data_IF_933391147151
#
_entry.id   IF_933391147151
#
_cell.length_a   1.000
_cell.length_b   1.000
_cell.length_c   1.000
_cell.angle_alpha   90.00
_cell.angle_beta   90.00
_cell.angle_gamma   90.00
#
_symmetry.space_group_name_H-M   'P 1'
#
loop_
_entity.id
_entity.type
_entity.pdbx_description
1 polymer ?
#
# COMPACT_ATOMS: atom_id res chain seq x y z
N UNK A 1 -15.59 -14.89 22.61
CA UNK A 1 -14.17 -14.82 21.76
C UNK A 1 -14.73 -15.50 20.51
N UNK A 2 -14.46 -14.69 19.01
CA UNK A 2 -14.72 -15.94 17.64
C UNK A 2 -13.71 -16.67 17.95
N UNK A 3 -13.85 -17.87 17.68
CA UNK A 3 -12.73 -19.19 17.38
C UNK A 3 -12.44 -18.34 16.04
N UNK A 4 -10.45 -18.06 16.13
CA UNK A 4 -10.03 -17.86 14.70
C UNK A 4 -10.10 -19.13 13.87
N UNK A 5 -10.85 -18.89 12.71
CA UNK A 5 -10.85 -20.45 11.72
C UNK A 5 -9.99 -19.18 10.74
N UNK A 6 -9.48 -20.28 9.42
CA UNK A 6 -9.30 -19.31 8.14
C UNK A 6 -9.74 -18.19 7.51
N UNK A 7 -11.47 -18.89 7.62
CA UNK A 7 -12.64 -17.50 7.11
C UNK A 7 -12.63 -16.13 8.07
N UNK A 8 -11.81 -16.12 9.06
CA UNK A 8 -11.65 -14.58 9.98
C UNK A 8 -10.38 -13.68 9.90
N UNK A 9 -9.90 -13.74 8.59
CA UNK A 9 -8.66 -12.95 7.88
C UNK A 9 -9.40 -11.40 7.75
N UNK A 10 -10.22 -10.98 7.55
CA UNK A 10 -10.85 -10.06 7.67
C UNK A 10 -11.44 -9.03 8.83
N UNK A 11 -11.19 -10.16 9.93
CA UNK A 11 -10.94 -9.42 11.56
C UNK A 11 -9.90 -8.71 11.54
N UNK A 12 -9.08 -9.32 11.49
CA UNK A 12 -7.11 -8.79 11.63
C UNK A 12 -7.13 -7.09 10.59
N UNK A 13 -7.51 -7.17 9.89
CA UNK A 13 -7.45 -6.18 8.68
C UNK A 13 -8.76 -4.66 9.51
N UNK A 14 -9.62 -5.44 9.32
CA UNK A 14 -10.89 -4.30 10.45
C UNK A 14 -9.91 -4.33 11.22
N UNK A 15 -9.64 -5.02 12.74
CA UNK A 15 -8.65 -4.29 14.28
C UNK A 15 -7.65 -3.63 13.49
N UNK A 16 -6.91 -3.87 12.37
CA UNK A 16 -6.32 -2.82 12.08
C UNK A 16 -6.10 -1.36 11.64
N UNK A 17 -7.53 -1.96 10.75
CA UNK A 17 -8.21 -0.13 11.00
C UNK A 17 -8.91 0.79 11.45
N UNK A 18 -9.31 0.17 12.52
CA UNK A 18 -9.97 0.78 13.91
C UNK A 18 -8.64 0.80 14.93
N UNK A 19 -7.48 -0.01 15.14
CA UNK A 19 -6.52 0.71 16.03
C UNK A 19 -5.41 1.90 15.19
N UNK A 20 -5.52 1.68 13.71
CA UNK A 20 -4.95 3.24 13.31
C UNK A 20 -6.12 4.36 13.32
N UNK A 21 -7.15 4.14 13.59
CA UNK A 21 -7.95 5.50 13.85
C UNK A 21 -7.88 5.61 15.35
N UNK A 22 -8.02 4.83 16.08
CA UNK A 22 -8.16 4.85 17.78
C UNK A 22 -6.51 5.50 18.02
N UNK A 23 -5.30 4.91 16.87
CA UNK A 23 -4.01 5.64 17.19
C UNK A 23 -4.05 7.57 16.67
N UNK A 24 -4.38 7.48 15.88
CA UNK A 24 -4.91 8.56 14.67
C UNK A 24 -5.53 9.53 16.00
N UNK A 25 -6.54 9.16 16.75
CA UNK A 25 -7.77 10.33 17.41
C UNK A 25 -6.75 10.05 18.99
N UNK A 26 -6.09 9.69 19.22
CA UNK A 26 -5.24 9.95 20.23
C UNK A 26 -4.01 10.73 20.49
N UNK A 27 -3.55 10.45 19.50
CA UNK A 27 -2.41 11.31 19.01
C UNK A 27 -3.12 12.98 19.25
N UNK A 28 -4.16 12.61 18.26
CA UNK A 28 -4.90 14.38 17.83
C UNK A 28 -5.31 14.85 19.35
N UNK A 29 -5.66 13.82 20.09
CA UNK A 29 -6.44 14.73 21.50
C UNK A 29 -5.24 15.26 22.37
N UNK A 30 -3.81 14.18 22.01
CA UNK A 30 -2.93 14.30 23.14
C UNK A 30 -2.18 15.89 22.26
N UNK A 31 -2.50 15.77 21.08
CA UNK A 31 -1.66 17.52 20.55
C UNK A 31 -2.68 18.46 21.10
N UNK A 32 -4.06 18.42 20.48
CA UNK A 32 -4.82 19.12 20.62
C UNK A 32 -5.18 19.72 22.33
N UNK A 33 -5.25 19.16 23.42
CA UNK A 33 -4.79 19.60 24.97
C UNK A 33 -3.66 20.17 25.25
N UNK A 34 -2.90 20.10 24.35
CA UNK A 34 -1.60 20.90 24.50
C UNK A 34 -1.43 21.73 23.79
N UNK A 35 -2.64 22.37 22.82
CA UNK A 35 -2.21 23.63 21.54
C UNK A 35 -2.17 24.43 21.84
N UNK A 36 -2.56 25.06 23.58
CA UNK A 36 -2.44 26.30 23.75
C UNK A 36 -0.45 26.43 24.49
N UNK A 37 0.23 25.21 25.03
CA UNK A 37 0.95 25.59 25.80
C UNK A 37 2.26 25.62 24.60
N UNK A 38 2.26 25.14 23.64
CA UNK A 38 3.30 25.43 22.70
C UNK A 38 2.55 25.37 20.75
N UNK A 39 3.44 26.06 20.01
CA UNK A 39 2.87 26.04 18.73
C UNK A 39 2.78 24.85 17.53
N UNK A 40 4.00 24.14 18.00
CA UNK A 40 4.18 22.50 17.66
C UNK A 40 2.64 21.50 18.09
N UNK A 41 2.71 21.50 19.22
CA UNK A 41 1.22 20.64 19.47
C UNK A 41 0.26 21.30 18.90
N UNK A 42 0.20 23.04 18.58
CA UNK A 42 -0.86 23.08 17.52
C UNK A 42 -1.39 22.42 15.92
N UNK A 43 0.01 22.76 15.46
CA UNK A 43 0.47 21.95 14.56
C UNK A 43 0.24 20.52 14.28
N UNK A 44 0.66 20.11 15.21
CA UNK A 44 0.33 18.71 14.76
C UNK A 44 -0.81 18.13 14.77
N UNK A 45 -1.72 19.08 16.32
CA UNK A 45 -3.25 18.51 16.38
C UNK A 45 -4.14 19.14 14.96
N UNK A 46 -3.78 20.27 14.46
CA UNK A 46 -4.11 20.19 12.82
C UNK A 46 -3.48 19.13 11.75
N UNK A 47 -2.45 18.89 11.52
CA UNK A 47 -2.19 17.41 10.62
C UNK A 47 -2.84 16.44 10.94
N UNK A 48 -2.68 15.62 12.23
CA UNK A 48 -3.52 14.24 12.88
C UNK A 48 -5.25 14.69 12.32
N UNK A 49 -5.80 15.85 12.70
CA UNK A 49 -7.10 16.31 12.14
C UNK A 49 -7.02 16.05 10.59
N UNK A 50 -6.97 16.89 9.74
CA UNK A 50 -6.67 16.62 8.35
C UNK A 50 -6.23 14.78 7.94
N UNK A 51 -5.47 14.34 8.23
CA UNK A 51 -5.14 13.06 8.68
C UNK A 51 -6.32 12.12 8.99
N UNK A 52 -6.87 12.35 9.75
CA UNK A 52 -8.24 11.58 10.01
C UNK A 52 -9.47 11.96 9.06
N UNK A 53 -9.78 13.50 8.62
CA UNK A 53 -10.84 13.62 7.80
C UNK A 53 -10.91 13.20 6.58
N UNK A 54 -8.94 12.95 6.01
CA UNK A 54 -8.93 12.01 4.92
C UNK A 54 -9.09 10.68 4.84
N UNK A 55 -9.21 10.16 6.15
CA UNK A 55 -9.20 9.13 6.10
C UNK A 55 -10.28 8.21 6.25
N UNK A 56 -11.38 9.37 6.85
CA UNK A 56 -13.00 9.16 6.53
C UNK A 56 -13.71 9.28 5.58
N UNK A 57 -13.21 10.09 4.61
CA UNK A 57 -13.48 10.53 3.49
C UNK A 57 -13.14 9.85 2.24
N UNK A 58 -11.99 8.99 2.28
CA UNK A 58 -11.22 8.25 1.31
C UNK A 58 -11.70 6.65 1.73
N UNK A 59 -12.76 6.21 0.47
CA UNK A 59 -13.31 5.21 0.30
C UNK A 59 -12.75 4.28 0.33
N UNK A 60 -11.95 3.62 -0.62
CA UNK A 60 -11.42 2.81 -0.93
C UNK A 60 -10.02 2.41 -0.71
N UNK A 61 -9.25 3.61 0.27
CA UNK A 61 -8.19 3.46 0.85
C UNK A 61 -8.82 2.27 2.71
N UNK A 62 -9.96 2.82 2.75
CA UNK A 62 -10.57 1.87 4.54
C UNK A 62 -11.26 0.94 4.57
N UNK A 63 -12.29 1.54 3.81
CA UNK A 63 -13.33 0.32 3.80
C UNK A 63 -13.02 -1.06 2.63
N UNK A 64 -12.40 -0.95 1.31
CA UNK A 64 -12.15 -1.53 0.81
C UNK A 64 -11.20 -2.71 1.93
N UNK A 65 -9.85 -2.21 2.59
CA UNK A 65 -9.35 -2.34 3.09
C UNK A 65 -9.25 -3.14 4.23
N UNK A 66 -10.35 -2.68 5.40
CA UNK A 66 -11.25 -3.39 6.55
C UNK A 66 -11.67 -4.83 5.72
N UNK A 67 -12.36 -4.52 4.71
CA UNK A 67 -12.74 -5.99 4.13
C UNK A 67 -12.59 -6.86 3.16
N UNK A 68 -11.17 -6.81 2.66
CA UNK A 68 -10.25 -7.68 1.79
C UNK A 68 -8.92 -7.82 2.61
N UNK A 69 -8.28 -8.77 1.56
CA UNK A 69 -6.74 -8.55 1.78
C UNK A 69 -6.19 -7.77 1.43
N UNK A 70 -6.30 -6.56 1.26
CA UNK A 70 -5.72 -5.57 0.24
C UNK A 70 -4.66 -4.96 1.31
N UNK A 71 -3.08 -4.75 1.11
CA UNK A 71 -2.17 -4.53 1.54
C UNK A 71 -1.45 -3.31 1.57
N UNK A 72 -2.12 -2.47 0.67
CA UNK A 72 -2.28 -1.16 0.29
C UNK A 72 -2.25 -0.13 1.11
N UNK A 73 -3.34 -0.35 2.26
CA UNK A 73 -3.74 0.18 3.51
C UNK A 73 -2.42 0.32 4.43
N UNK A 74 -2.20 -0.82 4.93
CA UNK A 74 -1.01 -1.42 5.74
C UNK A 74 -0.10 -0.41 5.79
N UNK A 75 0.35 -0.46 4.21
CA UNK A 75 1.82 -0.16 3.94
C UNK A 75 1.44 1.16 4.05
N UNK A 76 0.43 1.97 4.20
CA UNK A 76 -0.13 3.81 3.77
C UNK A 76 -0.52 4.12 5.25
N UNK A 77 -0.72 3.38 6.23
CA UNK A 77 -0.65 3.39 7.76
C UNK A 77 0.23 3.56 8.42
N UNK A 78 1.02 2.95 8.23
CA UNK A 78 2.49 2.28 8.88
C UNK A 78 3.70 3.52 8.11
N UNK A 79 3.03 4.09 6.95
CA UNK A 79 4.00 5.32 5.80
C UNK A 79 3.86 6.18 6.99
N UNK A 80 2.87 6.64 7.34
CA UNK A 80 2.15 7.81 7.62
C UNK A 80 2.74 7.56 8.96
N UNK A 81 2.23 6.26 10.06
CA UNK A 81 2.93 6.98 11.29
C UNK A 81 4.37 6.54 11.53
N UNK A 82 5.10 6.19 10.73
CA UNK A 82 6.77 6.41 10.67
C UNK A 82 7.34 7.81 10.46
N UNK A 83 6.48 8.17 9.14
CA UNK A 83 6.62 9.80 9.18
C UNK A 83 6.49 10.55 10.45
N UNK A 84 4.93 10.42 10.85
CA UNK A 84 4.62 11.14 12.14
C UNK A 84 5.58 11.10 13.04
N UNK A 85 6.00 10.03 13.44
CA UNK A 85 7.09 9.63 14.81
C UNK A 85 8.42 10.26 14.16
N UNK A 86 9.08 10.33 12.50
CA UNK A 86 10.34 11.19 12.76
C UNK A 86 10.17 12.52 12.85
N UNK A 87 8.85 13.17 12.37
CA UNK A 87 8.48 14.24 12.52
C UNK A 87 8.31 14.80 13.78
N UNK A 88 7.56 13.95 14.66
CA UNK A 88 7.81 14.88 16.37
C UNK A 88 9.04 14.39 16.75
N UNK A 89 9.68 13.32 16.36
CA UNK A 89 11.00 13.37 17.38
C UNK A 89 12.34 14.27 16.71
N UNK A 90 11.92 14.51 15.50
CA UNK A 90 12.82 15.96 14.42
C UNK A 90 12.74 16.90 15.67
N UNK A 91 11.32 17.77 16.07
CA UNK A 91 10.48 18.75 16.78
C UNK A 91 11.12 18.29 18.34
N UNK A 92 11.42 17.51 18.92
CA UNK A 92 12.19 16.87 20.51
C UNK A 92 13.39 17.73 20.36
N UNK A 93 13.75 18.17 21.80
CA UNK A 93 14.76 18.63 21.54
C UNK A 93 16.17 17.30 21.87
N UNK A 94 17.58 17.35 21.89
CA UNK A 94 18.22 16.28 21.23
C UNK A 94 18.58 15.45 22.69
N UNK A 95 18.52 16.03 23.77
CA UNK A 95 18.63 15.07 24.90
C UNK A 95 17.64 13.75 24.98
N UNK A 96 16.23 14.19 24.96
CA UNK A 96 15.39 13.40 25.02
C UNK A 96 15.04 12.28 23.48
N UNK A 97 15.85 12.39 23.32
CA UNK A 97 15.80 11.47 21.35
C UNK A 97 16.57 9.94 21.97
N UNK A 98 15.76 8.89 22.02
CA UNK A 98 15.57 7.83 22.46
C UNK A 98 15.86 6.75 21.12
N UNK A 99 16.70 5.88 20.49
CA UNK A 99 16.68 4.82 19.72
C UNK A 99 15.30 3.76 19.65
N UNK A 100 14.71 3.38 18.56
CA UNK A 100 13.51 2.96 18.70
C UNK A 100 13.87 1.92 17.86
N UNK A 101 14.24 0.58 18.13
CA UNK A 101 13.91 -0.80 17.74
C UNK A 101 13.16 -1.22 16.80
N UNK A 102 11.66 -1.07 17.43
CA UNK A 102 10.59 -0.95 17.07
C UNK A 102 10.29 -0.12 15.46
N UNK A 103 11.16 0.64 15.27
CA UNK A 103 10.69 2.04 14.39
C UNK A 103 11.39 0.93 12.90
N UNK A 104 12.99 0.61 13.40
CA UNK A 104 13.33 -0.25 12.51
C UNK A 104 12.63 -1.60 11.83
N UNK A 105 12.24 -2.06 12.72
CA UNK A 105 11.59 -3.44 12.09
C UNK A 105 10.21 -3.18 11.82
N UNK A 106 9.62 -1.75 12.27
CA UNK A 106 8.04 -1.97 11.25
C UNK A 106 8.35 -1.05 10.35
N UNK A 107 9.93 -0.46 9.85
CA UNK A 107 9.86 0.29 8.94
C UNK A 107 10.15 -1.00 7.59
N UNK A 108 11.14 -2.04 7.75
CA UNK A 108 11.77 -2.76 7.00
C UNK A 108 11.08 -3.99 6.85
N UNK A 109 10.33 -3.76 7.76
CA UNK A 109 8.69 -5.09 7.58
C UNK A 109 7.75 -4.58 6.52
N UNK A 110 7.88 -3.22 6.16
CA UNK A 110 6.55 -2.59 4.53
C UNK A 110 7.44 -3.39 3.57
N UNK A 111 8.37 -4.28 3.68
CA UNK A 111 8.90 -4.72 1.96
C UNK A 111 7.94 -5.87 1.90
N UNK A 112 8.28 -7.19 2.54
CA UNK A 112 7.21 -8.00 1.99
C UNK A 112 5.55 -8.10 1.91
N UNK A 113 5.20 -6.53 2.46
CA UNK A 113 3.46 -6.44 2.19
C UNK A 113 3.61 -6.11 1.16
N UNK A 114 5.12 -5.06 0.62
CA UNK A 114 4.73 -4.57 -0.85
C UNK A 114 6.70 -3.98 -1.42
N UNK A 115 6.50 -4.43 -2.41
CA UNK A 115 8.23 -3.25 -2.96
C UNK A 115 8.12 -2.57 -2.84
N UNK A 116 6.86 -1.54 -3.12
CA UNK A 116 6.85 0.08 -2.90
C UNK A 116 7.51 0.19 -1.52
N UNK A 117 7.11 -0.33 -0.47
CA UNK A 117 7.60 -0.05 1.14
C UNK A 117 9.61 -0.27 1.06
N UNK A 118 9.90 -0.21 -0.14
CA UNK A 118 11.21 -0.48 -0.24
C UNK A 118 11.84 1.00 -0.24
N UNK A 119 10.69 1.75 -0.45
CA UNK A 119 10.95 3.51 -0.67
C UNK A 119 11.31 3.99 1.23
N UNK A 120 10.40 3.30 2.12
CA UNK A 120 10.76 3.91 3.18
C UNK A 120 11.78 3.06 4.00
N UNK A 121 12.98 2.67 2.93
CA UNK A 121 14.71 2.68 3.53
C UNK A 121 15.00 4.15 3.69
N UNK A 122 14.59 5.24 2.84
CA UNK A 122 15.26 6.23 3.04
C UNK A 122 14.72 7.08 4.43
N UNK A 123 13.95 6.56 5.02
CA UNK A 123 13.53 6.87 6.44
C UNK A 123 14.50 6.15 7.45
N UNK A 124 14.66 5.06 7.23
CA UNK A 124 15.56 4.28 7.72
C UNK A 124 17.02 4.79 7.92
N UNK A 125 17.51 5.28 6.57
CA UNK A 125 18.68 5.85 6.56
C UNK A 125 18.74 7.42 7.22
N UNK A 126 17.63 7.61 6.76
CA UNK A 126 17.84 9.30 7.60
C UNK A 126 18.00 9.19 8.94
N UNK A 127 16.96 8.30 10.08
CA UNK A 127 16.61 7.89 11.41
C UNK A 127 18.11 7.50 11.69
N UNK A 128 18.91 6.68 11.11
CA UNK A 128 20.37 5.82 11.26
C UNK A 128 21.49 7.81 11.55
N UNK A 129 21.45 8.32 10.88
CA UNK A 129 22.38 9.29 10.70
C UNK A 129 22.30 10.18 11.72
N UNK A 130 20.73 9.76 12.30
CA UNK A 130 20.48 10.77 13.91
C UNK A 130 21.05 10.44 14.81
N UNK A 131 22.03 8.82 14.64
CA UNK A 131 22.38 8.95 16.04
C UNK A 131 23.82 8.02 15.48
N UNK A 132 23.96 8.04 14.71
CA UNK A 132 25.88 7.82 14.17
C UNK A 132 26.33 6.50 14.87
N UNK A 133 25.73 5.65 15.52
CA UNK A 133 26.36 4.47 16.55
C UNK A 133 26.35 3.07 15.52
N UNK A 134 27.37 2.31 14.98
CA UNK A 134 27.79 1.37 14.49
C UNK A 134 26.87 0.26 14.85
N UNK A 135 26.81 0.18 16.11
CA UNK A 135 25.95 -1.24 16.91
C UNK A 135 24.52 -1.00 16.22
N UNK A 136 23.71 0.20 15.94
CA UNK A 136 22.37 0.29 15.11
C UNK A 136 22.41 -0.04 13.76
N UNK A 137 23.70 0.03 13.04
CA UNK A 137 23.62 -0.03 11.57
C UNK A 137 23.50 -1.60 11.71
N UNK A 138 24.22 -2.33 12.72
CA UNK A 138 24.42 -3.37 12.45
C UNK A 138 22.91 -4.28 13.41
N UNK A 139 22.57 -3.92 14.31
CA UNK A 139 21.21 -4.30 14.17
C UNK A 139 20.41 -4.18 13.31
N UNK A 140 20.42 -3.03 12.38
CA UNK A 140 19.26 -2.50 10.60
C UNK A 140 19.52 -3.47 10.21
N UNK A 141 20.78 -4.12 10.32
CA UNK A 141 21.52 -5.10 8.39
C UNK A 141 20.59 -6.28 9.10
N UNK A 142 20.90 -6.87 10.24
CA UNK A 142 20.95 -8.15 10.87
C UNK A 142 19.13 -8.12 10.62
N UNK A 143 18.10 -7.38 11.43
CA UNK A 143 16.58 -7.33 10.73
C UNK A 143 16.67 -7.38 9.54
N UNK A 144 16.92 -6.31 8.43
CA UNK A 144 17.38 -6.52 7.33
C UNK A 144 17.26 -7.64 6.48
N UNK A 145 18.17 -8.60 7.28
CA UNK A 145 18.43 -10.05 6.48
C UNK A 145 17.74 -10.94 7.39
N UNK A 146 16.93 -10.50 8.66
CA UNK A 146 15.98 -11.96 9.07
C UNK A 146 14.59 -11.62 8.61
N UNK A 147 14.10 -10.58 8.44
CA UNK A 147 12.79 -10.35 7.59
C UNK A 147 13.04 -10.63 5.94
N UNK A 148 13.89 -10.20 4.86
CA UNK A 148 14.12 -10.42 3.45
C UNK A 148 14.50 -11.89 3.41
N UNK A 149 15.19 -12.45 4.01
CA UNK A 149 15.77 -13.30 3.39
C UNK A 149 14.95 -15.14 3.14
N UNK A 150 13.57 -14.72 4.13
CA UNK A 150 12.28 -15.86 4.21
C UNK A 150 11.73 -15.74 2.95
N UNK A 151 11.68 -14.18 2.81
CA UNK A 151 10.64 -13.51 1.18
C UNK A 151 11.36 -14.16 -0.26
N UNK A 152 12.96 -13.98 -0.12
CA UNK A 152 13.65 -13.89 -1.21
C UNK A 152 13.69 -15.60 -1.30
N UNK A 153 14.03 -16.53 -0.53
CA UNK A 153 13.40 -17.81 -0.39
C UNK A 153 12.56 -18.75 -0.34
N UNK A 154 11.04 -17.76 -0.16
CA UNK A 154 9.92 -18.22 -0.32
C UNK A 154 9.82 -17.66 -2.14
N UNK A 155 10.19 -16.84 -2.66
CA UNK A 155 9.67 -16.20 -3.51
C UNK A 155 10.62 -17.43 -4.73
N UNK A 156 11.88 -17.50 -4.33
CA UNK A 156 12.88 -18.39 -5.14
C UNK A 156 12.13 -19.66 -5.65
N UNK A 157 11.79 -20.18 -4.58
CA UNK A 157 11.23 -21.40 -4.05
C UNK A 157 9.71 -21.56 -5.26
N UNK A 158 9.03 -20.51 -4.92
CA UNK A 158 7.75 -20.54 -5.87
C UNK A 158 7.91 -20.05 -7.59
N UNK A 159 9.00 -19.46 -7.88
CA UNK A 159 8.99 -19.12 -9.27
C UNK A 159 10.18 -19.03 -10.28
N UNK A 160 11.10 -19.28 -9.35
CA UNK A 160 12.77 -19.26 -9.71
C UNK A 160 13.39 -17.68 -9.46
N UNK A 161 12.69 -16.84 -8.92
CA UNK A 161 13.15 -15.62 -9.00
C UNK A 161 13.12 -15.37 -7.69
N UNK A 162 14.41 -15.04 -6.73
CA UNK A 162 14.36 -14.11 -5.32
C UNK A 162 13.61 -12.93 -5.52
N UNK A 163 13.70 -12.01 -6.66
CA UNK A 163 12.75 -10.88 -6.62
C UNK A 163 11.77 -10.95 -7.73
N UNK A 164 10.76 -11.46 -7.94
CA UNK A 164 9.61 -11.75 -9.25
C UNK A 164 8.64 -10.94 -8.70
N UNK A 165 8.38 -9.86 -9.97
CA UNK A 165 9.02 -10.66 -10.73
C UNK A 165 10.24 -9.54 -11.76
N UNK A 166 11.51 -9.51 -10.81
CA UNK A 166 12.61 -9.33 -11.90
C UNK A 166 13.38 -10.15 -11.97
N UNK A 167 13.45 -10.43 -13.47
CA UNK A 167 14.09 -12.37 -14.59
C UNK A 167 15.44 -12.31 -13.37
N UNK A 168 15.73 -11.88 -12.62
CA UNK A 168 17.42 -12.28 -12.19
C UNK A 168 17.26 -13.48 -11.04
N UNK A 169 18.22 -14.22 -11.27
CA UNK A 169 18.22 -15.88 -10.75
C UNK A 169 19.59 -16.07 -10.70
N UNK A 170 19.95 -16.75 -10.09
CA UNK A 170 20.87 -17.39 -9.48
C UNK A 170 21.50 -19.01 -10.69
N UNK A 171 19.99 -19.40 -10.84
CA UNK A 171 20.09 -20.71 -11.44
C UNK A 171 18.97 -20.57 -12.25
N UNK A 172 19.06 -21.86 -13.49
CA UNK A 172 17.78 -21.59 -14.31
C UNK A 172 17.47 -23.25 -13.74
N UNK A 173 16.37 -23.42 -12.51
CA UNK A 173 15.74 -24.70 -11.75
C UNK A 173 14.41 -25.65 -13.01
N UNK A 174 14.07 -26.13 -13.16
CA UNK A 174 13.09 -26.91 -13.83
C UNK A 174 11.85 -26.02 -14.02
N UNK A 175 11.44 -25.60 -12.81
CA UNK A 175 10.31 -24.91 -12.43
C UNK A 175 10.36 -23.51 -12.74
N UNK A 176 11.44 -22.90 -13.43
CA UNK A 176 11.63 -21.74 -13.40
C UNK A 176 10.54 -20.82 -14.13
N UNK A 177 9.76 -19.59 -13.92
CA UNK A 177 8.87 -19.65 -14.74
C UNK A 177 9.38 -18.80 -15.72
N UNK A 178 9.18 -18.81 -17.13
CA UNK A 178 9.52 -18.31 -18.12
C UNK A 178 10.15 -17.04 -18.60
N UNK A 179 10.90 -16.20 -18.77
CA UNK A 179 11.39 -15.29 -18.52
C UNK A 179 10.62 -14.31 -19.59
N UNK A 180 10.26 -14.52 -20.94
CA UNK A 180 9.59 -13.87 -21.44
C UNK A 180 8.18 -13.34 -20.57
N UNK A 181 7.17 -14.21 -20.08
CA UNK A 181 5.95 -14.36 -18.90
C UNK A 181 6.32 -13.29 -17.83
N UNK A 182 8.09 -13.59 -17.70
CA UNK A 182 8.00 -12.26 -15.85
C UNK A 182 8.61 -11.31 -16.55
N UNK A 183 9.06 -11.19 -17.78
CA UNK A 183 9.57 -9.45 -17.99
C UNK A 183 7.66 -9.09 -18.94
N UNK A 184 6.98 -9.96 -19.43
CA UNK A 184 5.38 -9.16 -19.92
C UNK A 184 5.09 -8.87 -18.64
N UNK A 185 4.78 -9.86 -17.80
CA UNK A 185 4.21 -9.09 -15.86
C UNK A 185 4.88 -8.06 -15.66
N UNK A 186 6.29 -7.69 -15.85
CA UNK A 186 6.96 -6.78 -15.19
C UNK A 186 6.22 -5.24 -16.04
N UNK A 187 6.01 -5.64 -17.66
CA UNK A 187 5.57 -4.65 -18.18
C UNK A 187 4.21 -4.74 -18.35
N UNK A 188 3.62 -5.23 -17.60
CA UNK A 188 2.02 -4.97 -17.65
C UNK A 188 1.91 -4.26 -15.88
N UNK A 189 2.37 -4.80 -15.47
CA UNK A 189 2.21 -4.26 -13.62
C UNK A 189 2.91 -2.47 -14.04
N UNK A 190 3.90 -2.56 -14.88
CA UNK A 190 4.74 -1.13 -14.98
C UNK A 190 3.23 -0.03 -15.93
N UNK A 191 3.04 -0.66 -17.05
CA UNK A 191 1.89 -0.16 -17.98
C UNK A 191 0.56 0.26 -17.13
N UNK A 192 0.04 -1.06 -16.35
CA UNK A 192 -1.09 -0.49 -15.32
C UNK A 192 -1.42 0.67 -14.24
N UNK A 193 -0.07 0.79 -13.52
CA UNK A 193 0.12 1.70 -13.25
C UNK A 193 0.54 3.28 -13.72
N UNK A 194 1.01 3.17 -14.66
CA UNK A 194 0.88 4.60 -16.04
C UNK A 194 -0.33 5.26 -16.13
N UNK A 195 -1.14 4.31 -16.84
CA UNK A 195 -2.01 4.31 -17.01
C UNK A 195 -3.71 4.36 -16.45
N UNK A 196 -3.30 4.73 -14.94
CA UNK A 196 -4.60 4.27 -13.68
C UNK A 196 -5.93 4.93 -14.67
N UNK A 197 -6.56 3.98 -13.99
CA UNK A 197 -8.17 4.48 -14.37
C UNK A 197 -8.51 4.45 -15.67
N UNK A 198 -7.54 3.98 -17.07
CA UNK A 198 -7.56 4.06 -18.38
C UNK A 198 -7.87 2.53 -18.62
N UNK A 199 -9.11 2.35 -19.72
CA UNK A 199 -9.19 1.36 -20.10
C UNK A 199 -8.12 0.44 -21.45
N UNK A 200 -7.16 -0.60 -20.71
CA UNK A 200 -5.86 -0.96 -21.63
C UNK A 200 -6.33 -2.14 -22.40
N UNK A 201 -6.39 -2.50 -23.90
CA UNK A 201 -5.79 -3.66 -24.14
C UNK A 201 -4.35 -3.94 -24.33
N UNK A 202 -4.71 -5.29 -23.55
CA UNK A 202 -3.29 -5.98 -22.86
C UNK A 202 -2.48 -6.67 -24.11
N UNK A 203 -2.81 -6.49 -25.55
CA UNK A 203 -1.88 -6.73 -26.78
C UNK A 203 -1.18 -5.67 -27.23
N UNK A 204 -1.45 -4.61 -26.47
CA UNK A 204 -1.06 -2.97 -26.61
C UNK A 204 0.78 -3.19 -25.85
N UNK A 205 0.63 -3.48 -24.66
CA UNK A 205 1.22 -3.59 -23.43
C UNK A 205 3.12 -3.20 -24.26
N UNK A 206 3.32 -3.84 -24.92
CA UNK A 206 4.86 -3.80 -26.03
C UNK A 206 4.86 -2.31 -26.48
N UNK A 207 4.04 -1.66 -27.13
CA UNK A 207 3.48 -0.50 -27.50
C UNK A 207 3.90 0.62 -26.73
N UNK A 208 2.60 0.41 -25.42
CA UNK A 208 2.37 1.27 -24.38
C UNK A 208 3.55 1.45 -22.98
N UNK A 209 4.68 0.42 -22.90
CA UNK A 209 5.76 0.62 -22.30
C UNK A 209 6.77 1.81 -22.50
N UNK A 210 6.53 2.29 -23.95
CA UNK A 210 7.59 3.51 -24.39
C UNK A 210 6.94 4.89 -24.93
N UNK A 211 5.24 4.89 -24.95
CA UNK A 211 4.65 5.87 -24.75
C UNK A 211 4.63 6.94 -23.69
N UNK A 212 4.45 8.36 -24.20
CA UNK A 212 4.43 9.30 -23.22
C UNK A 212 3.18 9.44 -22.45
N UNK A 213 3.25 8.96 -21.49
CA UNK A 213 2.37 8.16 -20.32
C UNK A 213 1.95 9.54 -19.39
N UNK A 214 2.38 10.75 -18.99
CA UNK A 214 2.22 11.42 -17.44
C UNK A 214 1.05 12.19 -17.85
N UNK A 215 0.97 12.73 -19.47
CA UNK A 215 -0.15 13.77 -19.61
C UNK A 215 -1.76 12.73 -19.45
N UNK A 216 -1.64 11.15 -19.89
CA UNK A 216 -2.97 10.50 -19.73
C UNK A 216 -2.93 10.08 -18.23
N UNK A 217 -1.88 9.57 -17.72
CA UNK A 217 -1.88 9.70 -16.03
C UNK A 217 -2.25 10.42 -15.82
N UNK A 218 -2.18 11.79 -15.47
CA UNK A 218 -2.81 13.38 -14.79
C UNK A 218 -4.17 13.02 -15.22
N UNK A 219 -4.33 12.64 -16.50
CA UNK A 219 -6.11 13.11 -16.84
C UNK A 219 -6.47 11.44 -15.99
N UNK A 220 -6.30 10.17 -15.96
CA UNK A 220 -6.99 9.38 -15.10
C UNK A 220 -6.99 9.31 -13.80
N UNK A 221 -6.26 10.23 -13.23
CA UNK A 221 -6.28 10.58 -11.92
C UNK A 221 -7.44 10.99 -10.93
N UNK A 222 -8.27 10.33 -9.87
CA UNK A 222 -9.36 10.99 -9.40
C UNK A 222 -9.37 12.49 -8.83
N UNK A 223 -10.20 13.47 -8.95
CA UNK A 223 -9.74 14.52 -8.15
C UNK A 223 -9.53 14.87 -6.84
N UNK A 224 -9.80 14.02 -5.75
CA UNK A 224 -9.10 13.84 -4.72
C UNK A 224 -8.12 13.66 -4.19
N UNK A 225 -7.44 12.53 -5.45
CA UNK A 225 -5.97 12.73 -5.96
C UNK A 225 -4.84 13.66 -6.38
N UNK A 226 -5.87 14.17 -7.03
CA UNK A 226 -5.50 15.67 -7.72
C UNK A 226 -4.89 16.47 -6.49
N UNK A 227 -6.06 17.15 -5.83
CA UNK A 227 -6.00 17.65 -4.65
C UNK A 227 -4.77 17.38 -4.19
N UNK A 228 -4.83 16.07 -2.99
CA UNK A 228 -3.30 15.49 -2.24
C UNK A 228 -1.69 15.73 -3.17
N UNK A 229 -1.95 15.38 -4.72
CA UNK A 229 -0.83 15.96 -5.35
C UNK A 229 -0.15 17.24 -5.51
N UNK A 230 -1.38 18.35 -5.73
CA UNK A 230 -0.98 19.45 -5.99
C UNK A 230 -0.47 20.18 -4.62
N UNK A 231 -1.28 19.59 -2.99
CA UNK A 231 -1.11 19.88 -1.91
C UNK A 231 0.75 19.42 -1.80
N UNK A 232 0.81 18.23 -2.24
CA UNK A 232 2.46 17.69 -1.62
C UNK A 232 3.07 18.66 -2.93
N UNK A 233 3.05 18.67 -4.15
CA UNK A 233 3.77 19.65 -4.77
C UNK A 233 4.38 20.82 -4.38
N UNK A 234 3.00 21.47 -3.88
CA UNK A 234 3.20 22.97 -3.27
C UNK A 234 3.95 23.21 -2.27
N UNK A 235 3.73 21.80 -1.61
CA UNK A 235 5.51 21.79 -0.25
C UNK A 235 6.46 22.07 -0.62
N UNK A 236 6.94 21.42 -1.85
CA UNK A 236 8.50 21.83 -1.82
C UNK A 236 8.92 23.51 -2.13
N UNK A 237 7.22 24.26 -2.74
CA UNK A 237 7.16 25.45 -2.98
C UNK A 237 7.64 26.01 -1.62
N UNK A 238 6.77 25.77 -0.42
CA UNK A 238 6.96 26.41 0.57
C UNK A 238 8.42 25.99 1.69
N UNK A 239 8.49 24.90 1.57
CA UNK A 239 9.77 24.45 2.40
C UNK A 239 11.16 24.75 1.43
N UNK A 240 11.27 25.10 0.84
CA UNK A 240 12.57 26.02 0.07
C UNK A 240 13.02 27.03 -0.42
N UNK A 241 11.30 27.62 -0.47
CA UNK A 241 11.31 29.16 -1.12
C UNK A 241 10.68 30.80 0.14
N UNK A 242 10.83 29.99 1.43
CA UNK A 242 10.73 30.50 2.73
C UNK A 242 11.98 30.45 3.66
N UNK A 243 12.78 31.08 3.82
CA UNK A 243 13.82 31.00 4.59
C UNK A 243 13.75 31.23 5.94
N UNK A 244 12.98 31.53 6.41
CA UNK A 244 12.87 32.21 7.84
C UNK A 244 12.71 30.50 8.93
N UNK A 245 11.54 29.93 8.40
CA UNK A 245 10.75 28.69 8.74
C UNK A 245 12.24 28.02 8.72
N UNK A 246 13.02 27.74 7.67
CA UNK A 246 13.57 26.81 7.27
C UNK A 246 15.16 26.42 7.93
N UNK A 247 15.92 27.90 8.70
CA UNK A 247 16.64 27.77 9.46
C UNK A 247 16.74 27.17 10.99
N UNK A 248 15.58 27.25 11.55
CA UNK A 248 15.76 27.01 12.71
C UNK A 248 15.16 25.41 12.80
N UNK A 249 14.73 24.61 11.49
CA UNK A 249 13.86 23.30 11.29
C UNK A 249 15.37 22.77 10.35
N UNK A 250 16.47 22.90 10.52
CA UNK A 250 17.62 22.45 9.63
C UNK A 250 17.33 20.82 9.23
N UNK A 251 17.19 19.79 10.20
CA UNK A 251 16.96 18.73 10.91
C UNK A 251 15.15 17.81 9.93
N UNK A 252 14.71 18.84 10.36
CA UNK A 252 12.87 18.93 9.42
C UNK A 252 13.35 19.08 7.83
N UNK A 253 14.28 19.56 7.45
CA UNK A 253 14.38 20.29 5.56
C UNK A 253 15.20 18.78 4.99
N UNK A 254 15.93 18.06 5.88
CA UNK A 254 16.17 16.59 5.68
C UNK A 254 15.42 15.70 5.65
N UNK A 255 14.82 15.54 6.56
CA UNK A 255 13.56 14.78 6.42
C UNK A 255 12.32 14.69 5.25
N UNK A 256 12.53 16.18 5.26
CA UNK A 256 11.56 16.57 3.96
C UNK A 256 12.58 16.23 2.66
N UNK A 257 13.47 16.17 2.41
CA UNK A 257 14.21 15.74 1.44
C UNK A 257 14.10 14.19 0.69
N UNK A 258 14.43 13.58 2.41
CA UNK A 258 13.87 12.01 2.21
C UNK A 258 12.40 12.18 1.69
N UNK A 259 11.45 12.32 2.09
CA UNK A 259 10.21 12.38 1.56
C UNK A 259 10.03 12.62 0.25
N UNK A 260 10.32 13.48 -0.45
CA UNK A 260 10.26 14.51 -1.34
C UNK A 260 10.77 13.10 -2.66
N UNK A 261 12.32 12.68 -1.91
CA UNK A 261 13.17 11.22 -2.53
C UNK A 261 12.23 10.05 -2.90
N UNK A 262 11.25 9.80 -1.65
CA UNK A 262 10.09 9.04 -1.78
C UNK A 262 9.35 9.04 -2.81
N UNK A 263 9.04 10.25 -2.61
CA UNK A 263 7.86 10.55 -3.84
C UNK A 263 8.08 10.76 -5.13
N UNK A 264 9.50 11.12 -5.56
CA UNK A 264 9.66 10.32 -6.72
C UNK A 264 10.43 9.40 -7.33
N UNK A 265 10.43 8.74 -6.27
CA UNK A 265 10.51 7.32 -6.46
C UNK A 265 9.44 6.86 -6.36
N UNK A 266 8.40 6.75 -5.97
CA UNK A 266 7.07 6.33 -5.83
C UNK A 266 6.56 6.71 -7.53
N UNK A 267 6.94 8.17 -7.68
CA UNK A 267 6.32 8.71 -9.51
C UNK A 267 6.93 7.70 -10.39
N UNK A 268 8.58 7.52 -10.30
CA UNK A 268 8.82 6.73 -10.93
C UNK A 268 8.50 5.78 -11.35
N UNK A 269 8.45 4.36 -10.47
CA UNK A 269 8.70 3.20 -10.17
C UNK A 269 7.01 2.53 -10.65
N UNK A 270 5.98 3.37 -9.34
CA UNK A 270 5.03 2.94 -9.13
C UNK A 270 3.78 4.06 -9.14
N UNK A 271 3.53 4.58 -10.55
CA UNK A 271 2.61 6.33 -10.33
C UNK A 271 1.68 6.42 -9.95
N UNK A 272 0.50 4.94 -9.65
CA UNK A 272 -0.54 4.84 -9.03
C UNK A 272 -0.75 5.91 -7.54
N UNK A 273 -1.67 6.34 -7.50
CA UNK A 273 -1.84 6.83 -6.26
C UNK A 273 -1.89 6.40 -5.35
N UNK A 274 -2.42 5.09 -5.07
CA UNK A 274 -2.76 3.96 -4.11
C UNK A 274 -1.28 3.52 -3.21
N UNK A 275 0.24 3.86 -4.11
CA UNK A 275 0.82 3.17 -3.80
C UNK A 275 1.89 4.57 -3.16
N UNK A 276 1.80 5.33 -2.91
CA UNK A 276 2.06 6.72 -2.51
C UNK A 276 1.46 7.49 -1.74
N UNK A 277 0.32 7.49 -1.01
CA UNK A 277 -0.29 7.88 -0.33
C UNK A 277 -0.02 8.12 1.42
N UNK A 278 1.06 7.03 1.29
CA UNK A 278 1.59 7.12 2.57
C UNK A 278 2.51 9.08 3.01
N UNK A 279 3.48 9.12 1.87
CA UNK A 279 4.32 10.12 2.12
C UNK A 279 3.30 11.00 1.36
N UNK A 280 2.58 11.22 0.26
CA UNK A 280 1.70 11.72 -0.47
C UNK A 280 1.06 12.96 0.53
N UNK A 281 0.31 12.32 1.43
CA UNK A 281 -0.45 12.75 2.26
C UNK A 281 0.29 13.59 3.39
N UNK A 282 1.43 12.90 3.71
CA UNK A 282 2.16 14.49 4.90
C UNK A 282 3.30 14.98 3.89
N UNK A 283 3.12 15.27 2.69
CA UNK A 283 4.23 16.07 1.95
C UNK A 283 2.61 17.40 1.45
N UNK A 284 1.44 16.92 1.67
CA UNK A 284 0.53 18.09 1.40
C UNK A 284 0.16 18.27 2.55
N UNK A 285 -0.73 17.84 3.83
CA UNK A 285 -0.75 18.42 5.00
C UNK A 285 0.26 19.04 5.71
N UNK A 286 1.15 18.70 5.59
CA UNK A 286 2.29 18.71 7.00
C UNK A 286 3.19 20.51 6.89
N UNK A 287 2.99 21.02 5.35
CA UNK A 287 3.71 21.90 5.51
C UNK A 287 2.19 23.21 5.38
N UNK A 288 1.10 22.43 4.75
CA UNK A 288 0.20 23.45 4.78
C UNK A 288 -0.54 23.75 6.44
N UNK A 289 0.11 22.98 7.80
CA UNK A 289 -0.86 22.58 8.86
C UNK A 289 0.79 23.93 9.64
N UNK A 290 2.00 23.32 9.36
CA UNK A 290 2.85 24.04 9.98
C UNK A 290 2.76 25.68 9.22
N UNK A 291 2.62 26.59 8.07
CA UNK A 291 2.19 27.95 7.67
C UNK A 291 1.13 27.90 8.06
N UNK A 292 -0.25 27.46 7.61
CA UNK A 292 -1.43 27.99 7.93
C UNK A 292 -1.87 27.48 9.79
N UNK A 293 -1.88 26.89 10.05
CA UNK A 293 -1.92 26.18 11.37
C UNK A 293 -1.95 27.27 12.36
N UNK A 294 -0.80 28.22 12.47
CA UNK A 294 -1.01 28.91 13.37
C UNK A 294 -1.98 30.16 13.28
N UNK A 295 -2.53 30.49 12.62
CA UNK A 295 -3.85 31.13 11.73
C UNK A 295 -5.00 30.35 12.26
N UNK A 296 -5.20 29.44 12.71
CA UNK A 296 -6.60 28.48 12.71
C UNK A 296 -6.80 28.11 14.06
N UNK A 297 -7.81 28.74 14.52
CA UNK A 297 -7.78 28.98 16.32
C UNK A 297 -8.14 27.13 16.69
N UNK A 298 -7.73 26.05 17.51
CA UNK A 298 -7.90 24.65 17.88
C UNK A 298 -9.62 24.56 18.02
N UNK A 299 -10.03 25.64 18.65
CA UNK A 299 -12.04 26.09 18.79
C UNK A 299 -12.70 25.48 17.47
N UNK A 300 -12.34 25.34 15.92
CA UNK A 300 -12.81 24.96 14.93
C UNK A 300 -12.59 23.37 15.01
N UNK A 301 -11.90 22.67 15.50
CA UNK A 301 -11.70 21.57 15.34
C UNK A 301 -12.96 20.93 16.25
N UNK A 302 -13.71 21.22 16.73
CA UNK A 302 -14.87 20.85 17.48
C UNK A 302 -15.94 20.85 16.05
N UNK A 303 -16.21 21.98 15.98
CA UNK A 303 -16.97 22.45 14.39
C UNK A 303 -16.89 20.97 13.30
N UNK A 304 -15.54 21.36 12.89
CA UNK A 304 -15.43 20.39 11.98
C UNK A 304 -15.45 18.66 12.35
N UNK A 305 -15.21 18.26 13.23
CA UNK A 305 -15.56 17.13 14.01
C UNK A 305 -17.11 16.32 14.18
N UNK A 306 -17.94 17.71 14.42
CA UNK A 306 -19.16 17.95 14.31
C UNK A 306 -20.17 17.69 12.79
N UNK A 307 -19.42 18.05 12.31
CA UNK A 307 -19.66 17.92 10.92
C UNK A 307 -19.19 16.81 10.11
N UNK A 308 -18.14 16.53 10.19
CA UNK A 308 -17.62 14.88 9.77
C UNK A 308 -18.70 13.71 10.61
N UNK A 309 -18.45 13.99 11.54
CA UNK A 309 -19.64 12.79 12.23
C UNK A 309 -21.28 13.35 11.58
N UNK A 310 -21.83 13.63 11.75
CA UNK A 310 -22.80 14.19 10.68
C UNK A 310 -22.90 13.31 9.42
N UNK A 311 -21.81 13.53 8.49
CA UNK A 311 -21.88 13.57 7.42
C UNK A 311 -21.60 11.95 7.03
N UNK A 312 -20.53 11.73 7.91
CA UNK A 312 -20.01 9.89 7.96
C UNK A 312 -21.71 9.46 8.67
N UNK A 313 -22.33 9.90 9.66
CA UNK A 313 -23.47 9.42 10.09
C UNK A 313 -25.02 8.90 8.86
N UNK A 314 -24.74 10.37 8.15
CA UNK A 314 -25.84 10.35 6.78
C UNK A 314 -25.46 9.47 5.85
N UNK A 315 -23.79 9.23 6.31
CA UNK A 315 -23.51 8.62 4.77
C UNK A 315 -24.06 6.40 5.32
N UNK A 316 -23.56 6.21 6.54
CA UNK A 316 -23.61 5.02 6.98
C UNK A 316 -25.26 4.84 7.07
N UNK A 317 -26.27 5.74 7.16
CA UNK A 317 -27.81 5.74 6.94
C UNK A 317 -28.26 5.29 5.35
N UNK A 318 -27.56 5.91 4.67
CA UNK A 318 -27.87 6.11 3.14
C UNK A 318 -26.97 4.58 2.56
N UNK A 319 -26.14 3.87 3.50
CA UNK A 319 -25.47 2.24 3.11
C UNK A 319 -26.12 1.42 4.29
N UNK A 320 -26.62 1.71 4.59
CA UNK A 320 -27.25 0.46 5.74
C UNK A 320 -28.80 0.60 5.15
N UNK A 321 -28.81 0.88 3.92
CA UNK A 321 -30.63 0.68 3.13
C UNK A 321 -30.25 -1.25 2.61
N UNK A 322 -29.53 -1.72 2.17
CA UNK A 322 -29.63 -2.96 1.85
C UNK A 322 -30.07 -3.61 3.26
N UNK A 323 -29.32 -3.37 4.65
CA UNK A 323 -29.20 -4.26 6.17
C UNK A 323 -31.01 -3.83 6.04
N UNK A 324 -31.68 -3.10 6.15
CA UNK A 324 -32.80 -2.17 5.88
C UNK A 324 -33.74 -3.26 5.29
N UNK A 325 -33.24 -3.69 4.33
CA UNK A 325 -34.36 -4.23 3.05
C UNK A 325 -33.91 -5.75 3.55
N UNK A 326 -33.09 -6.55 3.84
CA UNK A 326 -32.56 -7.82 4.02
C UNK A 326 -31.79 -7.70 5.80
N UNK A 327 -32.46 -8.30 6.89
CA UNK A 327 -32.02 -7.65 8.09
C UNK A 327 -30.70 -8.98 8.28
N UNK A 328 -30.89 -10.45 7.59
CA UNK A 328 -30.33 -11.09 7.86
C UNK A 328 -28.57 -10.58 7.42
N UNK A 329 -28.53 -9.85 6.71
CA UNK A 329 -27.21 -9.09 6.41
C UNK A 329 -26.53 -8.62 7.97
N UNK A 330 -27.38 -8.14 8.73
CA UNK A 330 -26.41 -8.00 9.85
C UNK A 330 -25.68 -9.00 10.68
N UNK A 331 -26.40 -10.48 10.23
CA UNK A 331 -25.15 -11.96 10.37
C UNK A 331 -24.52 -12.44 9.95
N UNK A 332 -25.07 -12.28 8.65
CA UNK A 332 -24.53 -13.14 7.58
C UNK A 332 -24.25 -12.13 6.41
N UNK A 333 -22.95 -12.27 5.98
CA UNK A 333 -22.54 -11.38 5.04
C UNK A 333 -23.32 -12.08 3.80
N UNK A 334 -23.43 -10.80 2.97
CA UNK A 334 -24.28 -11.07 1.63
C UNK A 334 -23.31 -12.67 1.00
N UNK A 335 -23.97 -13.60 0.63
CA UNK A 335 -23.07 -14.77 -0.07
C UNK A 335 -22.66 -14.26 -1.42
N UNK A 336 -21.52 -14.52 -1.49
CA UNK A 336 -20.77 -13.79 -2.55
C UNK A 336 -21.15 -15.12 -3.95
N UNK A 337 -21.35 -14.90 -4.87
CA UNK A 337 -22.10 -15.39 -6.24
C UNK A 337 -20.39 -15.99 -6.59
N UNK A 338 -21.05 -18.11 -6.28
CA UNK A 338 -20.05 -19.17 -6.45
C UNK A 338 -20.34 -19.27 -7.88
N UNK A 339 -19.21 -18.99 -8.56
CA UNK A 339 -19.21 -19.50 -10.30
C UNK A 339 -18.92 -20.93 -10.40
N UNK A 340 -19.78 -21.61 -11.36
CA UNK A 340 -19.53 -23.07 -11.76
C UNK A 340 -18.04 -23.21 -11.78
N UNK A 341 -17.70 -24.24 -10.82
CA UNK A 341 -16.08 -24.81 -11.18
C UNK A 341 -15.94 -25.75 -12.05
N UNK A 342 -15.35 -26.11 -13.10
CA UNK A 342 -14.89 -26.94 -14.09
C UNK A 342 -13.71 -27.87 -13.24
N UNK A 343 -13.49 -29.10 -13.17
CA UNK A 343 -12.23 -29.81 -12.35
C UNK A 343 -11.07 -29.90 -14.10
N UNK A 344 -10.69 -29.70 -13.87
CA UNK A 344 -9.24 -30.53 -15.03
C UNK A 344 -8.21 -30.82 -14.15
N UNK A 345 -7.78 -32.02 -14.87
CA UNK A 345 -6.69 -33.12 -14.27
C UNK A 345 -5.39 -33.00 -14.96
N UNK A 346 -4.30 -32.05 -14.42
CA UNK A 346 -2.38 -31.99 -15.19
C UNK A 346 -2.02 -33.64 -14.29
N UNK A 347 -1.91 -34.48 -15.15
CA UNK A 347 -1.16 -35.73 -14.39
C UNK A 347 -2.05 -36.44 -13.79
N UNK A 348 -3.17 -36.29 -13.01
CA UNK A 348 -3.75 -36.80 -12.03
C UNK A 348 -4.22 -36.22 -10.84
N UNK A 349 -2.92 -34.62 -11.03
CA UNK A 349 -3.49 -33.27 -9.96
C UNK A 349 -5.18 -32.84 -10.43
N UNK A 350 -5.90 -32.74 -9.31
CA UNK A 350 -7.58 -32.27 -9.74
C UNK A 350 -7.38 -30.82 -9.39
N UNK A 351 -7.27 -29.51 -10.60
CA UNK A 351 -7.04 -28.85 -10.16
C UNK A 351 -8.66 -27.79 -11.27
N UNK A 352 -9.07 -26.95 -10.25
CA UNK A 352 -10.57 -25.95 -10.01
C UNK A 352 -10.13 -25.12 -11.13
N UNK A 353 -10.96 -24.94 -12.07
CA UNK A 353 -11.34 -23.86 -12.64
C UNK A 353 -12.89 -22.74 -12.88
N UNK A 354 -12.52 -22.08 -12.35
CA UNK A 354 -14.21 -21.45 -12.14
C UNK A 354 -14.83 -20.51 -13.78
N UNK A 355 -15.82 -20.82 -13.85
CA UNK A 355 -16.41 -20.16 -15.21
C UNK A 355 -16.78 -18.56 -14.66
N UNK A 356 -16.73 -18.20 -15.92
CA UNK A 356 -17.37 -16.65 -16.12
C UNK A 356 -18.48 -16.17 -15.92
N UNK A 357 -18.69 -15.24 -14.98
CA UNK A 357 -20.01 -14.95 -13.79
C UNK A 357 -20.37 -13.45 -14.55
N UNK A 358 -21.80 -12.77 -14.09
CA UNK A 358 -21.81 -11.75 -14.34
C UNK A 358 -21.34 -10.69 -15.41
N UNK A 359 -20.70 -11.26 -16.57
CA UNK A 359 -20.28 -10.71 -17.92
C UNK A 359 -19.01 -10.09 -17.37
N UNK A 360 -18.25 -10.69 -16.35
CA UNK A 360 -16.81 -9.99 -16.20
C UNK A 360 -15.99 -10.84 -17.41
N UNK A 361 -14.84 -10.60 -17.62
CA UNK A 361 -13.85 -10.49 -18.25
C UNK A 361 -12.75 -11.63 -17.92
N UNK A 362 -12.82 -11.92 -16.60
CA UNK A 362 -11.45 -12.50 -15.91
C UNK A 362 -12.32 -13.97 -14.48
N UNK A 363 -11.37 -15.02 -15.27
CA UNK A 363 -12.30 -15.98 -14.14
C UNK A 363 -11.26 -15.69 -12.82
N UNK A 364 -12.09 -15.32 -11.73
CA UNK A 364 -11.70 -15.21 -10.26
C UNK A 364 -12.52 -16.31 -9.86
N UNK A 365 -10.97 -16.63 -8.34
CA UNK A 365 -10.92 -17.69 -7.96
C UNK A 365 -12.27 -17.90 -6.70
N UNK A 366 -13.23 -16.75 -6.60
CA UNK A 366 -14.01 -16.28 -5.59
C UNK A 366 -13.35 -17.68 -4.52
N UNK A 367 -14.51 -18.62 -3.91
CA UNK A 367 -14.28 -19.76 -2.89
C UNK A 367 -14.38 -20.81 -3.02
N UNK A 368 -13.50 -21.04 -4.75
CA UNK A 368 -13.34 -22.66 -4.94
C UNK A 368 -11.92 -23.23 -4.16
N UNK A 369 -12.47 -24.25 -4.48
CA UNK A 369 -11.20 -25.53 -3.71
C UNK A 369 -9.98 -24.99 -4.04
N UNK A 370 -8.73 -25.04 -3.45
CA UNK A 370 -7.65 -24.80 -4.15
C UNK A 370 -6.54 -25.92 -4.24
N UNK A 371 -6.10 -26.34 -5.58
CA UNK A 371 -5.72 -25.51 -6.14
C UNK A 371 -6.45 -24.84 -7.31
N UNK A 372 -6.53 -23.67 -7.41
CA UNK A 372 -7.94 -22.72 -8.30
C UNK A 372 -7.04 -22.90 -9.30
N UNK A 373 -7.25 -22.47 -10.27
CA UNK A 373 -6.20 -21.44 -12.15
C UNK A 373 -7.57 -20.40 -12.69
N UNK A 374 -6.75 -19.51 -12.87
CA UNK A 374 -7.27 -18.01 -13.60
C UNK A 374 -7.94 -18.78 -15.69
N UNK A 375 -7.20 -19.55 -15.93
CA UNK A 375 -6.50 -20.15 -17.32
C UNK A 375 -6.60 -21.24 -17.48
N UNK A 376 -7.00 -21.99 -18.20
CA UNK A 376 -5.97 -23.03 -19.04
C UNK A 376 -4.61 -23.07 -19.40
N UNK A 377 -3.71 -23.68 -18.84
CA UNK A 377 -1.80 -23.19 -19.33
C UNK A 377 -1.77 -24.61 -20.05
N UNK A 378 -1.76 -24.86 -21.39
CA UNK A 378 -1.79 -26.25 -22.19
C UNK A 378 0.41 -26.13 -21.77
N UNK A 379 1.21 -25.22 -21.54
CA UNK A 379 2.09 -25.57 -21.09
C UNK A 379 2.36 -26.27 -19.70
N UNK A 380 1.70 -26.04 -19.00
CA UNK A 380 2.03 -26.40 -17.69
C UNK A 380 1.71 -27.95 -17.25
N UNK A 381 2.83 -28.89 -16.23
CA UNK A 381 3.21 -29.60 -16.18
C UNK A 381 3.39 -29.85 -15.07
N UNK A 382 2.66 -31.38 -14.07
CA UNK A 382 3.48 -31.74 -12.52
C UNK A 382 4.58 -32.25 -12.54
N UNK A 383 5.68 -31.63 -11.94
CA UNK A 383 6.91 -32.26 -11.63
C UNK A 383 6.59 -33.69 -10.99
N UNK A 384 5.57 -33.84 -9.94
CA UNK A 384 5.89 -35.07 -9.61
C UNK A 384 3.93 -35.37 -9.25
N UNK A 385 3.94 -36.19 -8.51
CA UNK A 385 2.62 -36.56 -8.28
C UNK A 385 1.67 -35.90 -7.22
N UNK A 386 2.50 -35.23 -6.79
CA UNK A 386 1.60 -34.47 -5.43
C UNK A 386 1.83 -32.79 -5.57
N UNK A 387 1.12 -31.89 -5.24
CA UNK A 387 1.25 -30.50 -5.22
C UNK A 387 2.25 -30.01 -4.65
N UNK A 388 2.84 -30.58 -3.75
CA UNK A 388 4.18 -29.94 -2.97
C UNK A 388 5.54 -30.16 -3.94
N UNK A 389 5.05 -31.42 -5.15
CA UNK A 389 6.08 -31.33 -6.37
C UNK A 389 6.60 -30.41 -7.13
N UNK A 390 5.16 -29.41 -6.91
CA UNK A 390 5.30 -28.42 -8.02
C UNK A 390 4.97 -28.60 -9.45
N UNK A 391 5.20 -27.03 -10.40
CA UNK A 391 4.72 -27.42 -11.30
C UNK A 391 6.36 -26.81 -12.45
N UNK A 392 6.03 -27.23 -13.59
CA UNK A 392 7.01 -26.62 -14.59
C UNK A 392 6.38 -26.10 -15.89
N UNK A 393 6.84 -25.58 -17.14
CA UNK A 393 6.30 -25.01 -17.68
C UNK A 393 7.11 -26.46 -19.19
N UNK A 394 6.63 -26.77 -19.73
CA UNK A 394 7.30 -27.87 -20.93
C UNK A 394 6.01 -28.37 -22.03
N UNK A 395 6.51 -27.94 -23.04
CA UNK A 395 7.23 -26.96 -23.99
C UNK A 395 7.21 -25.47 -23.17
N UNK A 396 8.51 -24.55 -23.32
CA UNK A 396 8.85 -23.37 -23.13
C UNK A 396 7.38 -22.42 -23.73
N UNK A 397 6.61 -21.69 -22.74
CA UNK A 397 5.49 -20.91 -23.78
C UNK A 397 5.99 -20.31 -24.85
N UNK A 398 5.03 -20.09 -25.98
CA UNK A 398 5.27 -18.92 -27.03
C UNK A 398 4.62 -17.64 -26.91
N UNK A 399 5.15 -17.15 -27.57
CA UNK A 399 4.99 -15.21 -27.56
C UNK A 399 3.84 -15.21 -27.50
N UNK A 400 2.81 -15.82 -28.45
CA UNK A 400 1.73 -16.18 -28.83
C UNK A 400 0.58 -15.70 -27.40
N UNK A 401 0.77 -17.02 -26.86
CA UNK A 401 0.07 -17.21 -25.38
C UNK A 401 0.57 -16.57 -24.31
N UNK A 402 2.02 -16.03 -24.28
CA UNK A 402 2.27 -15.02 -23.07
C UNK A 402 1.53 -13.74 -23.60
N UNK A 403 1.36 -13.06 -24.37
CA UNK A 403 0.90 -12.45 -24.97
C UNK A 403 -0.78 -12.08 -24.83
N UNK A 404 -1.56 -12.62 -24.49
CA UNK A 404 -3.06 -13.70 -24.24
C UNK A 404 -2.64 -13.91 -23.46
N UNK A 405 -1.69 -14.49 -22.00
CA UNK A 405 -2.16 -14.76 -21.03
C UNK A 405 -2.68 -13.49 -20.23
N UNK A 406 -3.78 -14.14 -19.31
CA UNK A 406 -4.32 -13.33 -18.19
C UNK A 406 -3.19 -12.81 -16.62
N UNK A 407 -2.95 -11.95 -16.47
CA UNK A 407 -1.91 -11.51 -15.36
C UNK A 407 -2.81 -11.24 -14.69
#
# INVERSE_FOLDING_TARGET
MPIFNSQNYTWLNTTTVFWFFLWLMNNWKFHHQKASHTIIHKIFSHLYLCIILFCLFEWELFRDAANSTNYDFIVTAFTVILILYLLEMTTRPEKNKSFSFIFIVATISLIPFKLSGGFALLLVLFYLLQFKKIKYWLFTVSIFMLIMLPLLIKNYIITGYPIFPLPFSFSSPDWQVPQLMTDYLRHYITVTNRFYNHQIDFSQIPELIHKKWTSLWFSGILIQQKAILLGAFSSLFIFFFKPPISVQLKKLRWLFFAMIFMAGCWFYFAPSPRFGYGVLLILAFFPACLYFGKYVPAKIHSLIIVIAIAATGIYLFQKSKPIQQHPEHLLYPFKADSPPVKNIYINGIEIHLPSIINGGWMREPYDAALPCILQENPYLKARGKRLQDGFKMEPKPDSVFVRQYIY
#
